data_IF_777769465521
#
_entry.id   IF_777769465521
#
_cell.length_a   1.000
_cell.length_b   1.000
_cell.length_c   1.000
_cell.angle_alpha   90.00
_cell.angle_beta   90.00
_cell.angle_gamma   90.00
#
_symmetry.space_group_name_H-M   'P 1'
#
loop_
_entity.id
_entity.type
_entity.pdbx_description
1 polymer ?
#
# COMPACT_ATOMS: atom_id res chain seq x y z
N UNK A 1 -21.94 -5.93 -0.86
CA UNK A 1 -21.74 -4.44 -0.38
C UNK A 1 -21.72 -3.63 -1.95
N UNK A 2 -21.70 -2.44 -1.68
CA UNK A 2 -22.09 -1.66 -2.54
C UNK A 2 -20.37 -1.36 -3.20
N UNK A 3 -20.58 -1.41 -4.63
CA UNK A 3 -18.93 -1.04 -5.13
C UNK A 3 -18.58 0.15 -4.95
N UNK A 4 -17.31 0.85 -4.92
CA UNK A 4 -16.65 2.08 -4.77
C UNK A 4 -16.99 2.85 -5.89
N UNK A 5 -17.55 4.06 -5.78
CA UNK A 5 -17.86 4.60 -6.90
C UNK A 5 -16.91 5.58 -7.26
N UNK A 6 -16.54 5.59 -8.96
CA UNK A 6 -15.25 5.89 -9.63
C UNK A 6 -15.86 7.56 -9.28
N UNK A 7 -14.30 7.82 -9.88
CA UNK A 7 -14.66 9.79 -9.65
C UNK A 7 -14.94 10.02 -8.18
N UNK A 8 -14.45 9.63 -7.19
CA UNK A 8 -15.01 9.78 -6.03
C UNK A 8 -13.69 10.02 -4.85
N UNK A 9 -13.93 10.77 -3.91
CA UNK A 9 -12.68 10.59 -3.03
C UNK A 9 -13.18 9.63 -1.64
N UNK A 10 -12.95 8.70 -1.40
CA UNK A 10 -13.28 7.47 -0.23
C UNK A 10 -12.51 7.98 0.85
N UNK A 11 -13.32 8.06 2.17
CA UNK A 11 -12.60 8.61 3.55
C UNK A 11 -12.65 7.24 4.42
N UNK A 12 -11.63 6.52 4.81
CA UNK A 12 -11.70 5.49 5.36
C UNK A 12 -10.42 4.80 5.89
N UNK A 13 -10.05 3.41 6.14
CA UNK A 13 -9.46 2.81 6.73
C UNK A 13 -8.65 1.93 4.96
N UNK A 14 -7.78 2.36 4.26
CA UNK A 14 -7.11 1.99 2.97
C UNK A 14 -7.40 0.23 2.87
N UNK A 15 -7.21 -0.67 3.61
CA UNK A 15 -7.47 -2.34 3.73
C UNK A 15 -9.20 -2.20 3.67
N UNK A 16 -9.85 -1.73 4.45
CA UNK A 16 -11.23 -2.12 4.42
C UNK A 16 -11.67 -1.33 2.80
N UNK A 17 -11.43 -0.39 2.42
CA UNK A 17 -11.49 0.21 1.49
C UNK A 17 -11.23 -0.81 -0.09
N UNK A 18 -9.75 -1.19 -0.03
CA UNK A 18 -9.41 -1.62 -0.76
C UNK A 18 -9.98 -3.27 -1.37
N UNK A 19 -10.44 -3.89 -0.20
CA UNK A 19 -11.14 -5.12 -0.13
C UNK A 19 -12.68 -5.47 -1.03
N UNK A 20 -13.13 -4.30 -1.17
CA UNK A 20 -14.49 -3.59 -2.06
C UNK A 20 -13.49 -3.45 -3.24
N UNK A 21 -12.87 -3.35 -3.53
CA UNK A 21 -12.06 -3.46 -5.14
C UNK A 21 -12.09 -4.52 -5.81
N UNK A 22 -12.77 -4.60 -7.33
CA UNK A 22 -12.44 -6.41 -7.66
C UNK A 22 -10.96 -6.65 -7.75
N UNK A 23 -10.50 -7.43 -7.68
CA UNK A 23 -9.57 -8.44 -8.47
C UNK A 23 -8.99 -7.95 -10.11
N UNK A 24 -7.49 -7.60 -9.92
CA UNK A 24 -7.38 -6.98 -11.27
C UNK A 24 -8.24 -6.13 -12.40
N UNK A 25 -8.55 -4.95 -11.70
CA UNK A 25 -9.48 -3.61 -11.91
C UNK A 25 -8.40 -2.75 -12.49
N UNK A 26 -7.32 -2.36 -11.63
CA UNK A 26 -6.46 -1.33 -11.42
C UNK A 26 -5.30 -1.42 -12.33
N UNK A 27 -4.95 -0.27 -13.33
CA UNK A 27 -4.26 0.07 -13.95
C UNK A 27 -3.00 0.07 -13.52
N UNK A 28 -3.35 1.46 -12.31
CA UNK A 28 -2.18 2.18 -11.59
C UNK A 28 -2.66 2.24 -10.44
N UNK A 29 -1.96 2.17 -9.45
CA UNK A 29 -1.94 2.82 -7.84
C UNK A 29 -0.50 3.25 -7.78
N UNK A 30 -0.91 4.26 -6.53
CA UNK A 30 0.55 5.62 -5.86
C UNK A 30 -0.17 5.06 -4.48
N UNK A 31 1.06 4.92 -3.69
CA UNK A 31 1.11 5.15 -2.64
C UNK A 31 2.03 5.89 -1.27
N UNK A 32 1.59 6.66 -1.11
CA UNK A 32 2.88 7.71 -0.06
C UNK A 32 2.04 7.66 1.21
N UNK A 33 2.84 6.64 1.95
CA UNK A 33 2.10 6.24 3.47
C UNK A 33 3.32 6.79 4.16
N UNK A 34 3.12 7.18 5.79
CA UNK A 34 3.30 7.39 6.70
C UNK A 34 5.24 6.71 6.58
N UNK A 35 6.23 7.35 6.08
CA UNK A 35 7.41 7.24 6.36
C UNK A 35 8.09 6.38 7.68
N UNK A 36 7.42 6.43 8.79
CA UNK A 36 7.92 5.92 10.05
C UNK A 36 9.45 6.29 10.24
N UNK A 37 9.75 7.63 10.36
CA UNK A 37 10.93 8.22 10.08
C UNK A 37 10.79 9.26 12.05
N UNK A 38 9.25 9.51 12.39
CA UNK A 38 9.10 9.64 14.12
C UNK A 38 9.17 11.68 13.56
N UNK A 39 8.66 11.86 11.97
CA UNK A 39 8.00 12.84 11.85
C UNK A 39 6.76 13.63 12.98
N UNK A 40 6.72 14.68 13.50
CA UNK A 40 5.57 15.45 13.73
C UNK A 40 4.38 15.60 13.04
N UNK A 41 2.80 14.83 12.84
CA UNK A 41 1.96 15.70 12.42
C UNK A 41 1.33 15.89 13.88
N UNK A 42 0.53 16.83 13.20
CA UNK A 42 -0.94 17.04 14.05
C UNK A 42 -1.99 16.36 14.49
N UNK A 43 -1.96 14.77 14.04
CA UNK A 43 -2.79 14.06 14.31
C UNK A 43 -2.37 12.94 14.63
N UNK A 44 -1.36 12.46 13.96
CA UNK A 44 -1.05 10.96 14.33
C UNK A 44 0.57 10.69 14.97
N UNK A 45 1.33 10.16 15.66
CA UNK A 45 2.68 9.63 15.63
C UNK A 45 3.15 8.52 15.09
N UNK A 46 4.43 9.54 14.14
CA UNK A 46 4.82 8.67 12.79
C UNK A 46 5.21 7.28 12.89
N UNK A 47 6.02 7.39 14.05
CA UNK A 47 6.86 6.42 14.44
C UNK A 47 6.20 5.68 15.49
N UNK A 48 6.27 4.06 14.99
CA UNK A 48 5.47 3.02 15.26
C UNK A 48 6.98 1.90 15.25
N UNK A 49 7.06 0.95 16.04
CA UNK A 49 7.56 0.03 15.81
C UNK A 49 7.46 -0.81 14.74
N UNK A 50 8.91 -0.96 14.35
CA UNK A 50 9.33 -1.86 12.86
C UNK A 50 8.69 -2.90 12.82
N UNK A 51 8.39 -4.07 13.44
CA UNK A 51 7.74 -5.15 13.07
C UNK A 51 6.36 -4.77 12.49
N UNK A 52 5.34 -3.76 13.60
CA UNK A 52 3.97 -3.33 13.11
C UNK A 52 3.74 -2.72 11.87
N UNK A 53 5.06 -1.67 11.81
CA UNK A 53 5.04 -0.88 10.48
C UNK A 53 5.12 -1.59 9.46
N UNK A 54 6.12 -2.73 9.36
CA UNK A 54 5.94 -3.22 8.18
C UNK A 54 4.72 -4.83 8.18
N UNK A 55 4.58 -5.31 9.43
CA UNK A 55 2.89 -6.04 9.21
C UNK A 55 2.28 -5.28 8.48
N UNK A 56 1.68 -3.99 8.51
CA UNK A 56 0.99 -3.16 8.21
C UNK A 56 1.61 -2.98 6.80
N UNK A 57 2.33 -2.85 6.58
CA UNK A 57 2.81 -2.29 4.99
C UNK A 57 2.81 -3.45 4.11
N UNK A 58 2.94 -4.98 4.42
CA UNK A 58 2.66 -6.19 3.99
C UNK A 58 1.50 -6.17 3.37
N UNK A 59 -0.04 -6.37 4.33
CA UNK A 59 -1.46 -5.72 4.34
C UNK A 59 -1.80 -5.31 3.19
N UNK A 60 -1.26 -3.84 3.05
CA UNK A 60 -1.55 -2.77 2.18
C UNK A 60 -0.70 -3.30 0.58
N UNK A 61 0.32 -3.84 0.59
CA UNK A 61 0.61 -3.82 -0.57
C UNK A 61 0.33 -5.13 -1.52
N UNK A 62 -0.02 -6.72 -0.23
CA UNK A 62 -0.88 -7.62 -0.97
C UNK A 62 -2.24 -7.21 -1.65
N UNK A 63 -3.15 -6.16 -1.02
CA UNK A 63 -4.09 -5.74 -1.41
C UNK A 63 -4.13 -5.07 -3.10
N UNK A 64 -2.82 -4.10 -2.57
CA UNK A 64 -2.38 -3.60 -4.49
C UNK A 64 -2.52 -4.45 -5.08
N UNK A 65 -1.45 -5.91 -4.94
CA UNK A 65 -1.53 -6.68 -5.63
C UNK A 65 -2.49 -7.32 -5.99
N UNK A 66 -3.22 -7.74 -5.23
CA UNK A 66 -4.67 -8.46 -5.55
C UNK A 66 -5.48 -7.61 -6.86
N UNK A 67 -5.59 -6.01 -6.35
CA UNK A 67 -6.54 -5.35 -7.14
C UNK A 67 -6.10 -5.04 -8.63
N UNK A 68 -4.06 -4.57 -8.77
CA UNK A 68 -3.76 -4.45 -9.99
C UNK A 68 -4.10 -5.50 -10.60
N UNK A 69 -4.07 -5.35 -11.98
CA UNK A 69 -4.09 -5.83 -13.64
C UNK A 69 -2.94 -6.87 -13.39
N UNK A 70 -2.81 -8.02 -14.17
CA UNK A 70 -1.46 -8.48 -14.28
C UNK A 70 -0.86 -7.16 -15.25
N UNK A 71 -1.03 -6.18 -15.90
CA UNK A 71 -0.26 -5.16 -16.50
C UNK A 71 -0.28 -3.72 -15.64
N UNK A 72 -0.58 -3.99 -14.24
CA UNK A 72 -0.82 -2.92 -13.65
C UNK A 72 0.47 -2.53 -12.95
N UNK A 73 0.89 -0.99 -12.51
CA UNK A 73 1.68 -0.52 -12.04
C UNK A 73 1.63 -0.50 -10.66
N UNK A 74 2.62 -0.08 -9.98
CA UNK A 74 2.56 0.28 -8.34
C UNK A 74 3.55 1.18 -8.59
N UNK A 75 3.52 2.57 -7.63
CA UNK A 75 4.32 3.33 -7.37
C UNK A 75 4.42 3.81 -5.96
N UNK A 76 5.67 3.34 -5.15
CA UNK A 76 5.45 4.08 -4.26
C UNK A 76 6.69 5.03 -3.70
N UNK A 77 6.22 6.02 -3.07
CA UNK A 77 7.03 7.17 -2.21
C UNK A 77 7.01 6.74 -1.02
N UNK A 78 8.88 6.51 -0.67
CA UNK A 78 8.88 6.00 0.68
C UNK A 78 10.30 6.71 0.88
N UNK A 79 11.10 7.01 1.91
CA UNK A 79 12.79 6.74 2.38
C UNK A 79 13.41 6.16 2.57
N UNK A 80 14.74 6.20 2.45
CA UNK A 80 15.70 4.93 2.12
C UNK A 80 15.58 3.93 4.22
N UNK A 81 14.74 4.29 4.69
CA UNK A 81 15.10 3.75 5.93
C UNK A 81 14.31 2.11 5.70
N UNK A 82 13.06 2.64 4.98
CA UNK A 82 12.38 1.16 4.62
C UNK A 82 12.61 0.80 2.99
N UNK A 83 13.01 1.37 2.20
CA UNK A 83 12.68 1.41 0.26
C UNK A 83 13.50 -0.03 0.42
N UNK A 84 14.38 -0.90 1.03
CA UNK A 84 14.78 -2.34 0.31
C UNK A 84 13.70 -3.31 1.26
N UNK A 85 12.93 -3.02 2.81
CA UNK A 85 12.38 -3.91 3.36
C UNK A 85 10.81 -4.10 2.36
N UNK A 86 10.53 -3.05 1.88
CA UNK A 86 9.05 -2.52 1.13
C UNK A 86 9.53 -3.12 -0.32
N UNK A 87 10.42 -3.11 -0.79
CA UNK A 87 10.96 -3.49 -2.15
C UNK A 87 10.99 -5.77 -1.89
N UNK A 88 11.26 -5.75 -0.27
CA UNK A 88 11.34 -7.27 -0.44
C UNK A 88 10.51 -8.17 -0.04
N UNK A 89 9.17 -7.08 0.68
CA UNK A 89 8.07 -7.83 0.88
C UNK A 89 7.10 -8.00 -0.25
N UNK A 90 7.24 -7.04 -1.40
CA UNK A 90 6.63 -6.66 -2.36
C UNK A 90 6.90 -7.69 -3.64
N UNK A 91 8.24 -8.28 -4.06
CA UNK A 91 8.79 -8.56 -4.67
C UNK A 91 8.73 -10.07 -4.41
N UNK A 92 9.35 -10.55 -3.08
CA UNK A 92 9.54 -11.70 -2.86
C UNK A 92 8.42 -12.24 -2.19
N UNK A 93 8.12 -12.03 -0.98
CA UNK A 93 7.09 -12.51 0.07
C UNK A 93 5.64 -12.47 -0.76
N UNK A 94 5.26 -11.64 -1.58
CA UNK A 94 3.88 -11.43 -2.12
C UNK A 94 3.85 -12.02 -3.57
N UNK A 95 5.22 -12.51 -4.13
CA UNK A 95 5.25 -13.12 -5.61
C UNK A 95 4.83 -11.88 -6.76
N UNK A 96 5.22 -10.59 -6.18
CA UNK A 96 4.91 -9.96 -7.72
C UNK A 96 6.03 -9.82 -8.49
N UNK A 97 6.17 -11.07 -9.49
CA UNK A 97 7.37 -11.37 -10.67
C UNK A 97 7.83 -10.56 -10.98
N UNK A 98 7.40 -8.93 -10.67
CA UNK A 98 7.95 -7.88 -11.27
C UNK A 98 8.54 -6.73 -11.13
N UNK A 99 9.56 -6.21 -11.48
CA UNK A 99 10.04 -4.96 -10.95
C UNK A 99 9.65 -3.61 -11.00
N UNK A 100 9.85 -3.14 -9.76
CA UNK A 100 9.25 -2.09 -9.21
C UNK A 100 9.67 -1.16 -10.43
#
# INVERSE_FOLDING_TARGET
MTPLQLGTIHQGDCLELMSQIDDGSIDLAFADPPFNIGYRYDKYHDRQEDAQYLDWCRRWIGQLHRILKPSGTFWLAIGDEYAAELKVAATRELAVERPF
#
